data_IF_285867759006
#
_entry.id   IF_285867759006
#
_cell.length_a   1.000
_cell.length_b   1.000
_cell.length_c   1.000
_cell.angle_alpha   90.00
_cell.angle_beta   90.00
_cell.angle_gamma   90.00
#
_symmetry.space_group_name_H-M   'P 1'
#
loop_
_entity.id
_entity.type
_entity.pdbx_description
1 polymer ?
#
# COMPACT_ATOMS: atom_id res chain seq x y z
N UNK A 1 -13.58 19.72 6.62
CA UNK A 1 -12.76 18.74 5.91
C UNK A 1 -12.93 17.32 6.28
N UNK A 2 -13.67 16.16 5.31
CA UNK A 2 -14.38 15.34 5.57
C UNK A 2 -13.49 13.86 4.78
N UNK A 3 -12.95 14.19 3.97
CA UNK A 3 -12.08 13.00 3.17
C UNK A 3 -10.42 13.81 2.90
N UNK A 4 -9.62 12.83 2.29
CA UNK A 4 -8.36 12.75 2.33
C UNK A 4 -7.63 11.84 1.21
N UNK A 5 -6.89 11.99 0.23
CA UNK A 5 -6.09 10.72 0.18
C UNK A 5 -4.69 11.16 -0.45
N UNK A 6 -3.74 10.16 -0.36
CA UNK A 6 -2.31 10.16 -0.69
C UNK A 6 -2.19 8.94 -2.03
N UNK A 7 -1.99 9.60 -3.15
CA UNK A 7 -1.23 9.29 -4.12
C UNK A 7 0.29 8.90 -4.52
N UNK A 8 0.95 7.86 -4.86
CA UNK A 8 2.67 8.44 -4.91
C UNK A 8 2.74 7.12 -6.42
N UNK A 9 3.73 7.89 -7.23
CA UNK A 9 3.97 6.99 -8.80
C UNK A 9 5.37 7.11 -8.17
N UNK A 10 6.58 6.46 -8.54
CA UNK A 10 8.01 6.06 -8.58
C UNK A 10 8.40 5.42 -9.87
N UNK A 11 9.23 4.27 -9.65
CA UNK A 11 9.99 3.77 -11.13
C UNK A 11 8.99 3.19 -12.14
N UNK A 12 7.71 2.87 -11.67
CA UNK A 12 6.82 1.56 -12.19
C UNK A 12 5.74 3.03 -12.99
N UNK A 13 4.76 2.50 -13.59
CA UNK A 13 3.85 3.25 -14.58
C UNK A 13 2.70 2.70 -13.93
N UNK A 14 2.67 2.23 -12.64
CA UNK A 14 1.27 2.23 -11.55
C UNK A 14 1.55 3.20 -9.96
N UNK A 15 0.85 3.82 -9.23
CA UNK A 15 0.68 3.98 -8.36
C UNK A 15 0.95 2.95 -7.00
N UNK A 16 2.36 3.00 -6.71
CA UNK A 16 3.05 2.76 -5.54
C UNK A 16 2.13 2.73 -4.38
N UNK A 17 1.50 3.62 -4.36
CA UNK A 17 1.05 4.08 -2.99
C UNK A 17 -0.45 4.86 -3.23
N UNK A 18 -1.85 4.02 -3.11
CA UNK A 18 -3.15 4.62 -3.10
C UNK A 18 -3.84 4.81 -1.93
N UNK A 19 -3.64 5.50 -0.97
CA UNK A 19 -4.40 5.57 0.51
C UNK A 19 -5.74 6.75 -0.08
N UNK A 20 -6.78 6.39 0.50
CA UNK A 20 -7.82 6.66 0.81
C UNK A 20 -8.66 6.70 1.91
N UNK A 21 -9.10 8.03 2.49
CA UNK A 21 -10.18 8.69 3.56
C UNK A 21 -11.63 9.03 3.19
N UNK A 22 -12.39 8.34 2.44
CA UNK A 22 -13.47 9.01 1.79
C UNK A 22 -14.26 9.09 2.87
N UNK A 23 -14.54 9.06 4.00
CA UNK A 23 -14.86 9.77 5.09
C UNK A 23 -14.71 9.56 6.70
N UNK A 24 -14.55 10.34 7.34
CA UNK A 24 -14.15 10.96 8.84
C UNK A 24 -14.24 12.53 9.21
N UNK A 25 -14.20 12.39 10.70
CA UNK A 25 -14.21 13.78 11.45
C UNK A 25 -12.73 14.39 10.97
N UNK A 26 -11.96 13.53 11.63
CA UNK A 26 -10.41 14.16 11.08
C UNK A 26 -9.80 12.51 10.16
N UNK A 27 -9.72 13.45 8.79
CA UNK A 27 -9.66 12.41 7.99
C UNK A 27 -7.48 12.17 7.06
N UNK A 28 -7.01 13.50 7.85
CA UNK A 28 -5.55 13.63 7.91
C UNK A 28 -4.99 12.33 8.54
N UNK A 29 -5.64 12.34 9.63
CA UNK A 29 -5.09 11.55 11.52
C UNK A 29 -5.13 10.50 10.92
N UNK A 30 -6.17 10.45 9.91
CA UNK A 30 -6.69 8.62 9.66
C UNK A 30 -6.13 8.03 8.57
N UNK A 31 -5.69 9.07 7.67
CA UNK A 31 -4.48 9.03 6.36
C UNK A 31 -3.36 8.58 6.85
N UNK A 32 -3.21 9.16 8.18
CA UNK A 32 -1.54 9.22 8.44
C UNK A 32 -1.40 7.66 8.94
N UNK A 33 -2.75 7.52 9.95
CA UNK A 33 -2.40 5.44 10.46
C UNK A 33 -2.68 4.87 9.31
N UNK A 34 -3.17 5.01 8.27
CA UNK A 34 -3.10 4.28 7.34
C UNK A 34 -1.64 4.00 6.62
N UNK A 35 -1.28 5.06 6.86
CA UNK A 35 0.28 5.05 5.97
C UNK A 35 1.03 4.84 6.76
N UNK A 36 0.72 5.12 8.12
CA UNK A 36 1.92 3.90 9.21
C UNK A 36 1.80 2.46 8.84
N UNK A 37 0.58 2.18 8.73
CA UNK A 37 0.55 0.37 8.00
C UNK A 37 0.82 0.01 6.83
N UNK A 38 0.42 1.11 5.82
CA UNK A 38 1.15 0.78 4.68
C UNK A 38 2.50 0.69 3.83
N UNK A 39 3.18 1.74 4.80
CA UNK A 39 4.62 2.04 4.54
C UNK A 39 5.36 1.17 4.35
N UNK A 40 5.67 0.71 5.52
CA UNK A 40 6.85 -0.52 5.48
C UNK A 40 6.45 -1.98 4.74
N UNK A 41 5.31 -1.69 4.08
CA UNK A 41 5.23 -3.14 3.10
C UNK A 41 4.59 -2.53 1.28
N UNK A 42 5.15 -1.32 1.15
CA UNK A 42 5.14 -0.97 -0.19
C UNK A 42 6.29 -1.11 -0.89
N UNK A 43 7.66 -1.61 -0.91
CA UNK A 43 8.39 -1.98 -1.63
C UNK A 43 8.23 -3.64 -1.59
N UNK A 44 7.70 -4.10 -1.02
CA UNK A 44 7.04 -6.00 -0.91
C UNK A 44 6.20 -5.80 -2.24
N UNK A 45 4.77 -4.99 -1.96
CA UNK A 45 3.64 -4.67 -2.97
C UNK A 45 5.04 -4.08 -4.30
N UNK A 46 5.74 -3.51 -4.63
CA UNK A 46 6.09 -2.96 -5.82
C UNK A 46 6.71 -4.29 -6.13
N UNK A 47 7.45 -4.86 -5.42
CA UNK A 47 8.56 -6.21 -5.73
C UNK A 47 7.57 -7.38 -6.26
N UNK A 48 6.55 -7.78 -5.52
CA UNK A 48 5.47 -8.97 -6.11
C UNK A 48 4.74 -8.47 -7.60
N UNK A 49 4.50 -7.22 -7.71
CA UNK A 49 4.41 -6.63 -9.16
C UNK A 49 5.54 -6.83 -10.18
N UNK A 50 6.46 -6.60 -9.78
CA UNK A 50 7.66 -6.94 -10.79
C UNK A 50 8.20 -8.16 -11.06
N UNK A 51 8.72 -8.63 -9.79
CA UNK A 51 9.13 -10.40 -9.81
C UNK A 51 8.49 -11.14 -9.13
N UNK A 52 7.21 -11.68 -9.31
CA UNK A 52 6.42 -12.68 -8.56
C UNK A 52 7.31 -13.87 -7.65
N UNK A 53 7.99 -14.14 -8.33
CA UNK A 53 8.62 -15.38 -8.28
C UNK A 53 9.89 -15.02 -7.04
N UNK A 54 10.20 -13.87 -6.83
CA UNK A 54 10.89 -13.28 -5.64
C UNK A 54 10.64 -13.16 -4.34
N UNK A 55 9.39 -12.82 -4.31
CA UNK A 55 8.05 -12.17 -3.42
C UNK A 55 8.00 -13.49 -2.40
N UNK A 56 8.02 -13.22 -0.95
CA UNK A 56 8.36 -13.82 0.21
C UNK A 56 6.72 -14.22 -0.03
N UNK A 57 7.15 -15.77 0.11
CA UNK A 57 5.72 -16.67 0.12
C UNK A 57 4.68 -16.25 1.46
N UNK A 58 3.68 -16.43 1.50
CA UNK A 58 2.36 -16.10 2.29
C UNK A 58 2.58 -17.23 3.13
N UNK A 59 3.14 -19.10 3.04
CA UNK A 59 3.02 -19.93 3.66
C UNK A 59 1.85 -20.78 3.38
N UNK A 60 1.23 -21.24 2.17
CA UNK A 60 -0.06 -21.17 2.01
C UNK A 60 0.16 -22.57 1.68
N UNK A 61 -1.06 -23.68 2.58
CA UNK A 61 -0.91 -25.31 2.17
C UNK A 61 -0.97 -25.45 0.34
N UNK A 62 0.05 -25.41 0.19
CA UNK A 62 0.19 -25.06 -1.81
C UNK A 62 2.17 -25.17 -1.79
N UNK A 63 2.83 -24.42 -0.61
CA UNK A 63 3.98 -23.92 -1.48
C UNK A 63 5.05 -25.08 -1.31
N UNK A 64 4.61 -26.36 -1.40
CA UNK A 64 5.72 -27.54 -0.93
C UNK A 64 5.28 -29.06 -2.56
#
# INVERSE_FOLDING_TARGET
>A
MHSAGLAVVADVDWRVTDLRVDWADDPVDRLAELLAVWLPQRDDYVRRGLDPASAPSYGVPGDR
#
